data_IF_115776251676
#
_entry.id   IF_115776251676
#
_cell.length_a   1.000
_cell.length_b   1.000
_cell.length_c   1.000
_cell.angle_alpha   90.00
_cell.angle_beta   90.00
_cell.angle_gamma   90.00
#
_symmetry.space_group_name_H-M   'P 1'
#
loop_
_entity.id
_entity.type
_entity.pdbx_description
1 polymer ?
#
# COMPACT_ATOMS: atom_id res chain seq x y z
N UNK A 1 3.60 9.94 -13.53
CA UNK A 1 2.59 9.09 -13.70
C UNK A 1 1.64 9.23 -12.69
N UNK A 2 0.29 8.62 -12.96
CA UNK A 2 -0.74 8.49 -12.37
C UNK A 2 -0.04 7.93 -10.51
N UNK A 3 0.39 6.74 -11.01
CA UNK A 3 0.91 6.03 -9.67
C UNK A 3 1.91 6.74 -8.56
N UNK A 4 2.69 7.73 -9.78
CA UNK A 4 3.66 8.34 -8.58
C UNK A 4 3.31 9.80 -7.94
N UNK A 5 2.30 10.16 -8.92
CA UNK A 5 1.53 11.32 -7.82
C UNK A 5 0.85 10.86 -6.75
N UNK A 6 -0.12 9.80 -6.72
CA UNK A 6 -0.53 8.82 -5.37
C UNK A 6 0.69 8.55 -4.73
N UNK A 7 1.67 7.87 -4.64
CA UNK A 7 2.56 7.74 -3.87
C UNK A 7 3.32 9.02 -3.50
N UNK A 8 3.46 9.99 -3.93
CA UNK A 8 4.38 11.32 -3.72
C UNK A 8 2.85 12.05 -2.69
N UNK A 9 2.25 11.77 -2.93
CA UNK A 9 0.99 12.38 -1.93
C UNK A 9 0.54 11.64 -0.58
N UNK A 10 1.03 10.15 -0.54
CA UNK A 10 0.60 9.71 0.50
C UNK A 10 1.82 9.55 0.96
N UNK A 11 2.65 9.96 1.07
CA UNK A 11 4.10 10.25 1.81
C UNK A 11 4.25 11.76 2.22
N UNK A 12 3.91 12.75 2.03
CA UNK A 12 3.46 13.79 1.83
C UNK A 12 2.40 14.44 2.65
N UNK A 13 1.54 13.78 2.56
CA UNK A 13 0.31 13.36 3.59
C UNK A 13 -0.59 14.63 2.75
N UNK A 14 -0.67 14.54 1.47
CA UNK A 14 -1.38 15.64 0.86
C UNK A 14 -2.92 14.58 0.30
N UNK A 15 -3.53 15.22 0.17
CA UNK A 15 -5.24 14.96 0.21
C UNK A 15 -5.73 14.89 -0.72
N UNK A 16 -5.89 13.98 -1.61
CA UNK A 16 -6.71 14.33 -2.86
C UNK A 16 -8.12 14.34 -2.83
N UNK A 17 -8.32 15.08 -3.80
CA UNK A 17 -9.66 15.47 -3.90
C UNK A 17 -9.78 15.04 -5.47
N UNK A 18 -11.13 13.80 -5.48
CA UNK A 18 -11.50 13.68 -7.02
C UNK A 18 -12.35 14.52 -7.43
N UNK A 19 -13.03 15.22 -6.99
CA UNK A 19 -14.03 15.87 -7.41
C UNK A 19 -14.05 17.53 -7.28
N UNK A 20 -14.86 18.38 -7.31
CA UNK A 20 -14.89 19.66 -6.95
C UNK A 20 -15.47 19.34 -5.79
N UNK A 21 -16.61 18.42 -5.60
CA UNK A 21 -17.43 18.91 -4.58
C UNK A 21 -16.56 17.96 -3.35
N UNK A 22 -15.61 17.18 -3.71
CA UNK A 22 -14.85 16.62 -2.47
C UNK A 22 -14.05 18.08 -1.89
N UNK A 23 -13.54 18.37 -2.66
CA UNK A 23 -12.76 19.51 -2.40
C UNK A 23 -13.00 20.48 -1.73
N UNK A 24 -14.65 21.01 -1.89
CA UNK A 24 -14.92 21.96 -0.82
C UNK A 24 -15.58 21.07 0.67
N UNK A 25 -15.96 19.96 0.50
CA UNK A 25 -16.44 19.13 1.37
C UNK A 25 -15.66 18.64 2.33
N UNK A 26 -14.29 18.57 1.51
CA UNK A 26 -12.71 18.22 2.71
C UNK A 26 -12.75 19.69 3.60
N UNK A 27 -11.75 20.51 2.67
CA UNK A 27 -11.89 21.35 2.57
C UNK A 27 -12.82 22.29 4.14
N UNK A 28 -13.91 22.41 3.94
CA UNK A 28 -15.03 22.46 5.52
C UNK A 28 -14.72 21.69 6.20
N UNK A 29 -14.70 20.41 6.25
CA UNK A 29 -14.48 20.18 7.75
C UNK A 29 -13.00 20.08 8.68
N UNK A 30 -11.94 20.48 7.38
CA UNK A 30 -10.59 20.69 7.87
C UNK A 30 -10.79 22.14 8.58
N UNK A 31 -11.39 23.06 8.18
CA UNK A 31 -11.52 24.22 8.14
C UNK A 31 -12.52 24.94 9.70
N UNK A 32 -13.40 23.85 10.16
CA UNK A 32 -14.56 24.03 10.67
C UNK A 32 -14.22 23.12 11.99
N UNK A 33 -13.31 21.96 11.80
CA UNK A 33 -13.76 20.96 13.03
C UNK A 33 -12.60 19.96 13.58
N UNK A 34 -12.49 19.69 14.96
CA UNK A 34 -11.15 18.86 15.02
C UNK A 34 -10.95 18.04 14.23
N UNK A 35 -9.61 17.48 14.37
CA UNK A 35 -9.36 16.30 13.43
C UNK A 35 -9.75 14.92 14.35
N UNK A 36 -11.11 14.11 13.84
CA UNK A 36 -11.30 12.89 15.10
C UNK A 36 -9.92 11.65 15.37
N UNK A 37 -9.47 11.43 16.77
CA UNK A 37 -8.18 10.86 17.57
C UNK A 37 -8.37 9.47 17.33
N UNK A 38 -9.68 9.03 15.68
CA UNK A 38 -9.88 7.47 15.59
C UNK A 38 -10.73 7.38 14.13
N UNK A 39 -10.97 6.23 14.31
CA UNK A 39 -12.50 5.76 13.36
C UNK A 39 -13.76 5.30 13.63
N UNK A 40 -14.07 5.88 15.09
CA UNK A 40 -15.06 5.30 15.65
C UNK A 40 -16.10 6.37 15.61
N UNK A 41 -17.16 6.17 14.47
CA UNK A 41 -17.69 7.31 14.08
C UNK A 41 -19.53 6.63 14.95
N UNK A 42 -20.50 7.88 15.48
CA UNK A 42 -21.44 7.39 15.73
C UNK A 42 -22.26 8.40 15.21
N UNK A 43 -23.46 8.27 14.44
CA UNK A 43 -24.61 8.07 14.12
C UNK A 43 -26.22 8.60 14.55
N UNK A 44 -26.41 9.81 14.94
CA UNK A 44 -27.58 10.45 15.31
C UNK A 44 -28.45 10.84 14.35
N UNK A 45 -29.66 9.92 14.51
CA UNK A 45 -30.54 10.36 13.20
C UNK A 45 -32.48 10.24 13.99
N UNK A 46 -32.76 11.18 13.22
CA UNK A 46 -34.26 10.88 13.94
C UNK A 46 -35.20 10.53 12.30
N UNK A 47 -34.64 9.76 11.86
CA UNK A 47 -34.79 8.47 10.53
C UNK A 47 -34.33 7.69 10.31
N UNK A 48 -35.13 6.70 10.33
CA UNK A 48 -34.04 5.11 9.98
C UNK A 48 -33.48 5.44 9.24
N UNK A 49 -34.49 5.42 7.84
CA UNK A 49 -33.19 5.26 6.91
C UNK A 49 -31.89 5.87 5.90
N UNK A 50 -32.13 7.23 5.96
CA UNK A 50 -30.67 8.14 5.96
C UNK A 50 -29.98 7.59 7.45
N UNK A 51 -30.35 7.23 8.99
CA UNK A 51 -29.00 6.37 9.35
C UNK A 51 -28.21 5.09 9.16
N UNK A 52 -29.43 4.56 8.59
CA UNK A 52 -28.99 2.76 8.03
C UNK A 52 -27.84 3.24 6.41
N UNK A 53 -28.20 4.66 5.44
CA UNK A 53 -27.20 4.26 4.51
C UNK A 53 -26.08 5.02 5.27
N UNK A 54 -26.17 5.79 6.06
CA UNK A 54 -24.44 6.24 7.08
C UNK A 54 -23.90 4.96 7.45
N UNK A 55 -24.91 3.97 8.02
CA UNK A 55 -23.85 3.25 8.57
C UNK A 55 -23.28 1.98 7.01
N UNK A 56 -24.04 1.82 6.45
CA UNK A 56 -23.46 1.54 4.78
C UNK A 56 -22.09 1.66 4.47
N UNK A 57 -22.70 3.23 4.63
CA UNK A 57 -21.28 4.09 3.98
C UNK A 57 -20.08 4.00 5.23
N UNK A 58 -20.38 3.73 6.48
CA UNK A 58 -19.15 3.36 7.47
C UNK A 58 -18.14 2.22 7.15
N UNK A 59 -19.05 1.14 6.71
CA UNK A 59 -18.47 -0.01 6.24
C UNK A 59 -17.71 0.11 4.91
N UNK A 60 -18.53 0.85 4.02
CA UNK A 60 -18.09 1.20 2.62
C UNK A 60 -16.44 1.68 2.75
N UNK A 61 -16.37 2.87 3.31
CA UNK A 61 -15.23 3.93 3.64
C UNK A 61 -14.10 3.32 4.88
N UNK A 62 -14.34 1.60 5.15
CA UNK A 62 -13.63 0.93 6.50
C UNK A 62 -13.55 1.48 7.72
N UNK A 63 -14.62 3.12 8.13
CA UNK A 63 -14.69 3.06 9.35
C UNK A 63 -15.49 2.43 10.19
N UNK A 64 -15.17 2.50 11.44
CA UNK A 64 -16.16 1.93 12.46
C UNK A 64 -17.19 2.23 13.25
N UNK A 65 -18.40 1.45 13.54
CA UNK A 65 -19.43 1.92 14.10
C UNK A 65 -19.08 2.03 15.34
N UNK A 66 -18.91 3.12 16.15
CA UNK A 66 -18.92 3.23 17.32
C UNK A 66 -19.70 2.22 18.45
N UNK A 67 -19.19 1.43 19.44
CA UNK A 67 -19.73 1.02 20.37
C UNK A 67 -19.80 1.08 21.78
N UNK A 68 -20.82 1.75 21.90
CA UNK A 68 -20.92 2.76 22.95
C UNK A 68 -20.94 2.26 24.39
N UNK A 69 -20.56 2.65 25.44
CA UNK A 69 -20.48 2.00 26.75
C UNK A 69 -21.49 1.70 27.24
N UNK A 70 -21.24 0.85 28.50
CA UNK A 70 -22.79 0.44 28.71
C UNK A 70 -23.68 1.33 29.43
N UNK A 71 -22.90 2.76 30.24
CA UNK A 71 -23.01 3.76 31.23
C UNK A 71 -24.25 4.65 29.64
N UNK A 72 -23.40 5.48 28.36
CA UNK A 72 -24.36 5.80 27.63
C UNK A 72 -25.25 5.07 27.11
N UNK A 73 -25.59 3.47 26.95
CA UNK A 73 -26.49 2.95 26.29
C UNK A 73 -27.81 3.20 27.51
N UNK A 74 -27.72 3.27 28.96
CA UNK A 74 -28.71 3.44 29.92
C UNK A 74 -29.07 4.41 30.04
N UNK A 75 -28.25 5.88 30.03
CA UNK A 75 -29.12 6.74 29.77
C UNK A 75 -29.70 7.21 28.52
N UNK A 76 -28.95 6.80 27.70
CA UNK A 76 -30.08 7.45 26.06
C UNK A 76 -31.57 6.20 26.54
N UNK A 77 -31.22 4.99 26.95
CA UNK A 77 -33.06 4.02 26.56
C UNK A 77 -33.48 5.01 28.19
N UNK A 78 -32.99 5.67 29.48
CA UNK A 78 -33.90 6.72 30.15
C UNK A 78 -34.25 7.64 29.71
N UNK A 79 -33.45 8.35 28.65
CA UNK A 79 -34.45 10.16 28.09
C UNK A 79 -35.18 9.76 26.78
N UNK A 80 -34.52 8.61 25.94
CA UNK A 80 -35.47 8.36 24.87
C UNK A 80 -36.47 7.52 25.43
N UNK A 81 -37.41 8.06 23.85
CA UNK A 81 -38.73 7.03 23.81
C UNK A 81 -38.58 5.67 23.38
N UNK A 82 -39.09 4.15 24.40
CA UNK A 82 -39.05 2.81 24.24
C UNK A 82 -39.19 2.42 22.59
N UNK A 83 -39.93 3.20 21.39
CA UNK A 83 -39.38 2.71 19.96
C UNK A 83 -38.23 2.95 19.65
N UNK A 84 -37.36 4.02 20.19
CA UNK A 84 -35.84 4.61 19.92
C UNK A 84 -34.91 3.41 19.68
N UNK A 85 -34.41 3.64 19.02
CA UNK A 85 -32.49 3.17 19.01
C UNK A 85 -32.05 3.78 19.22
N UNK A 86 -31.46 3.17 20.62
CA UNK A 86 -30.41 3.32 21.53
C UNK A 86 -29.12 2.72 21.14
N UNK A 87 -28.82 1.80 20.25
CA UNK A 87 -27.63 1.29 19.51
C UNK A 87 -27.17 2.58 18.48
N UNK A 88 -25.74 2.11 17.73
CA UNK A 88 -25.82 3.00 16.79
C UNK A 88 -26.06 2.17 15.50
N UNK A 89 -26.71 2.68 14.34
CA UNK A 89 -27.43 4.59 14.73
C UNK A 89 -28.42 4.52 15.55
N UNK A 90 -28.32 5.53 15.96
CA UNK A 90 -29.00 5.96 17.63
C UNK A 90 -30.14 7.11 16.07
N UNK A 91 -31.68 6.12 16.55
CA UNK A 91 -32.64 6.98 16.22
C UNK A 91 -33.43 7.39 17.53
N UNK A 92 -34.07 8.64 17.31
CA UNK A 92 -34.57 9.43 17.92
C UNK A 92 -36.08 9.72 17.97
N UNK A 93 -36.24 8.98 16.32
CA UNK A 93 -37.69 8.75 15.71
C UNK A 93 -38.03 10.65 15.15
N UNK A 94 -39.24 10.54 14.07
CA UNK A 94 -39.19 11.09 13.41
C UNK A 94 -40.03 12.80 13.94
N UNK A 95 -40.66 12.23 15.26
CA UNK A 95 -41.27 13.26 16.29
C UNK A 95 -39.98 14.41 17.24
N UNK A 96 -38.90 14.19 16.65
CA UNK A 96 -37.28 14.36 17.69
C UNK A 96 -37.84 16.30 17.82
N UNK A 97 -37.86 16.79 18.92
CA UNK A 97 -37.52 17.86 19.31
C UNK A 97 -36.17 18.27 19.52
N UNK A 98 -35.63 19.79 19.59
CA UNK A 98 -34.42 20.53 19.64
C UNK A 98 -33.51 19.66 20.59
N UNK A 99 -35.00 19.73 22.26
CA UNK A 99 -34.00 18.46 23.47
C UNK A 99 -33.52 17.39 23.46
N UNK A 100 -34.49 16.64 22.30
CA UNK A 100 -34.10 15.46 22.26
C UNK A 100 -32.73 15.27 21.47
N UNK A 101 -32.55 16.36 20.69
CA UNK A 101 -31.80 16.05 19.52
C UNK A 101 -30.18 16.24 20.80
N UNK A 102 -30.14 17.32 21.53
CA UNK A 102 -29.32 18.13 22.38
C UNK A 102 -28.71 16.64 23.49
N UNK A 103 -30.02 16.30 24.20
CA UNK A 103 -29.44 15.09 25.14
C UNK A 103 -29.10 13.95 24.39
N UNK A 104 -29.46 13.44 23.25
CA UNK A 104 -29.08 12.25 22.67
C UNK A 104 -27.01 12.58 22.38
N UNK A 105 -27.04 13.71 21.48
CA UNK A 105 -26.21 14.16 21.28
C UNK A 105 -24.86 14.40 22.51
N UNK A 106 -25.42 15.03 23.44
CA UNK A 106 -24.67 15.19 24.89
C UNK A 106 -23.95 14.10 25.17
N UNK A 107 -24.77 12.87 25.24
CA UNK A 107 -24.47 11.66 25.74
C UNK A 107 -23.87 10.59 25.02
N UNK A 108 -23.47 10.94 23.25
CA UNK A 108 -23.20 10.45 22.15
C UNK A 108 -21.64 10.45 22.12
N UNK A 109 -21.83 12.57 22.41
CA UNK A 109 -20.04 12.79 22.05
C UNK A 109 -19.35 12.68 23.20
N UNK A 110 -19.58 12.41 24.49
CA UNK A 110 -19.07 12.39 25.61
C UNK A 110 -18.52 10.97 25.66
N UNK A 111 -19.42 9.63 25.35
CA UNK A 111 -18.56 8.55 24.86
C UNK A 111 -17.32 8.41 24.65
N UNK A 112 -16.67 7.36 25.59
CA UNK A 112 -15.10 7.69 25.35
C UNK A 112 -14.73 6.60 24.25
N UNK A 113 -16.02 5.65 23.29
CA UNK A 113 -15.56 4.56 22.61
C UNK A 113 -15.98 5.86 21.10
N UNK A 114 -16.05 6.57 20.92
CA UNK A 114 -16.93 8.00 20.12
C UNK A 114 -16.01 8.79 20.00
N UNK A 115 -15.40 8.87 18.35
CA UNK A 115 -14.28 9.29 18.10
C UNK A 115 -14.35 10.76 17.10
N UNK A 116 -15.70 10.50 16.14
CA UNK A 116 -16.56 11.91 16.11
C UNK A 116 -18.18 11.29 15.63
N UNK A 117 -18.69 12.35 15.54
CA UNK A 117 -20.12 12.06 15.24
C UNK A 117 -21.17 12.60 14.11
N UNK A 118 -21.69 12.03 13.18
CA UNK A 118 -22.47 12.36 12.38
C UNK A 118 -24.20 12.72 12.98
N UNK A 119 -24.37 14.13 12.98
CA UNK A 119 -25.77 14.25 13.42
C UNK A 119 -27.04 14.30 11.96
N UNK A 120 -28.28 13.82 11.67
CA UNK A 120 -28.69 13.72 10.59
C UNK A 120 -30.00 14.28 11.36
N UNK A 121 -30.51 14.84 10.30
CA UNK A 121 -31.86 15.29 10.56
C UNK A 121 -32.81 15.26 8.77
N UNK A 122 -33.99 14.67 9.11
CA UNK A 122 -35.08 14.59 7.96
C UNK A 122 -36.15 15.57 8.66
N UNK A 123 -36.28 16.68 7.93
CA UNK A 123 -37.41 17.17 8.34
C UNK A 123 -39.01 16.84 8.16
N UNK A 124 -39.76 16.62 9.29
CA UNK A 124 -41.37 16.65 9.56
C UNK A 124 -42.40 17.49 9.61
N UNK A 125 -43.37 17.33 9.27
CA UNK A 125 -44.39 18.58 9.94
C UNK A 125 -43.94 19.31 11.43
N UNK A 126 -43.55 18.74 12.12
CA UNK A 126 -43.37 19.01 13.94
C UNK A 126 -42.14 19.50 13.99
N UNK A 127 -40.67 19.34 13.54
CA UNK A 127 -39.45 20.03 13.71
C UNK A 127 -39.02 20.85 13.72
N UNK A 128 -38.63 21.65 14.94
CA UNK A 128 -38.04 22.58 14.83
C UNK A 128 -36.85 22.38 14.04
N UNK A 129 -36.30 22.85 13.60
CA UNK A 129 -35.32 22.23 12.24
C UNK A 129 -34.15 23.38 13.08
N UNK A 130 -34.58 24.79 13.80
CA UNK A 130 -33.57 25.76 13.56
C UNK A 130 -32.96 25.45 14.86
N UNK A 131 -33.83 25.23 15.90
CA UNK A 131 -33.49 24.83 17.29
C UNK A 131 -32.68 23.69 17.23
N UNK A 132 -33.13 22.45 16.75
CA UNK A 132 -32.24 21.25 16.47
C UNK A 132 -30.75 21.64 16.28
N UNK A 133 -30.40 22.73 14.72
CA UNK A 133 -29.21 23.00 14.52
C UNK A 133 -28.59 24.01 15.68
N UNK A 134 -29.12 24.29 16.72
CA UNK A 134 -28.73 25.16 17.80
C UNK A 134 -28.30 24.31 18.53
N UNK A 135 -28.73 23.68 19.28
CA UNK A 135 -28.21 22.32 20.27
C UNK A 135 -27.00 21.99 20.04
N UNK A 136 -27.42 21.25 18.35
CA UNK A 136 -26.13 20.67 17.59
C UNK A 136 -24.94 21.50 17.75
N UNK A 137 -25.02 22.63 17.27
CA UNK A 137 -23.87 23.16 17.46
C UNK A 137 -23.37 23.99 18.37
N UNK A 138 -24.42 24.41 19.52
CA UNK A 138 -23.83 24.73 21.11
C UNK A 138 -23.25 23.35 21.68
N UNK A 139 -23.18 21.73 21.30
CA UNK A 139 -22.18 20.85 21.80
C UNK A 139 -21.06 20.37 21.17
N UNK A 140 -21.28 20.86 19.37
CA UNK A 140 -19.91 20.56 19.00
C UNK A 140 -18.75 21.32 18.92
N UNK A 141 -18.45 22.71 19.77
CA UNK A 141 -17.70 24.00 20.50
C UNK A 141 -17.36 23.26 21.71
N UNK A 142 -17.55 22.25 22.37
CA UNK A 142 -17.44 21.69 23.57
C UNK A 142 -16.47 20.50 23.62
N UNK A 143 -16.68 19.72 22.88
CA UNK A 143 -16.57 18.37 22.93
C UNK A 143 -15.07 17.79 22.56
N UNK A 144 -14.72 19.02 21.70
CA UNK A 144 -13.08 18.12 21.04
C UNK A 144 -13.32 17.15 19.79
N UNK A 145 -14.32 16.76 19.62
CA UNK A 145 -14.37 15.82 18.89
C UNK A 145 -15.20 16.36 17.68
N UNK A 146 -15.23 16.17 16.61
CA UNK A 146 -15.83 16.54 15.07
C UNK A 146 -17.42 16.20 15.29
N UNK A 147 -17.92 16.93 14.85
CA UNK A 147 -19.42 16.76 14.58
C UNK A 147 -20.08 17.56 13.30
N UNK A 148 -20.06 16.08 12.35
CA UNK A 148 -20.38 16.95 11.10
C UNK A 148 -21.90 16.48 10.84
N UNK A 149 -22.60 17.40 10.25
CA UNK A 149 -24.68 17.09 10.07
C UNK A 149 -24.72 17.16 8.85
N UNK A 150 -25.99 16.43 8.25
CA UNK A 150 -26.70 16.02 7.05
C UNK A 150 -27.84 15.99 7.46
N UNK A 151 -28.54 17.82 7.43
CA UNK A 151 -29.61 17.89 6.93
C UNK A 151 -30.45 17.70 5.99
N UNK A 152 -31.20 16.95 5.95
CA UNK A 152 -31.67 16.69 4.57
C UNK A 152 -33.15 16.84 4.24
N UNK A 153 -33.37 18.42 3.11
CA UNK A 153 -34.65 18.76 3.15
C UNK A 153 -34.38 20.23 2.21
N UNK A 154 -33.28 20.56 1.70
CA UNK A 154 -33.11 21.65 0.65
C UNK A 154 -33.84 23.20 1.59
N UNK A 155 -34.91 23.32 1.02
CA UNK A 155 -35.25 24.67 1.46
C UNK A 155 -35.85 24.66 2.91
N UNK A 156 -36.63 23.30 3.47
CA UNK A 156 -36.97 23.28 4.64
C UNK A 156 -36.15 23.14 5.55
N UNK A 157 -34.74 22.90 5.55
CA UNK A 157 -33.37 22.92 6.34
C UNK A 157 -32.85 24.58 6.54
N UNK A 158 -33.32 25.21 5.43
CA UNK A 158 -32.20 26.25 5.32
C UNK A 158 -31.41 27.21 6.43
N UNK A 159 -32.45 27.32 7.31
CA UNK A 159 -32.52 27.83 8.42
C UNK A 159 -31.52 27.35 9.29
N UNK A 160 -31.87 26.00 9.60
CA UNK A 160 -31.08 24.99 10.52
C UNK A 160 -29.49 24.90 9.88
N UNK A 161 -29.22 24.77 8.82
CA UNK A 161 -28.33 24.99 7.50
C UNK A 161 -26.97 26.15 7.77
N UNK A 162 -27.62 27.24 7.76
CA UNK A 162 -27.57 28.80 8.21
C UNK A 162 -27.17 28.71 9.40
N UNK A 163 -27.67 27.83 10.62
CA UNK A 163 -27.18 27.83 11.73
C UNK A 163 -25.76 27.54 11.95
N UNK A 164 -26.14 26.15 11.67
CA UNK A 164 -24.61 25.53 11.29
C UNK A 164 -23.41 25.88 10.76
N UNK A 165 -23.55 26.78 9.57
CA UNK A 165 -22.25 26.96 9.18
C UNK A 165 -22.19 28.35 10.09
N UNK A 166 -23.02 29.64 10.91
CA UNK A 166 -22.56 30.69 11.60
C UNK A 166 -21.52 29.61 12.72
N UNK A 167 -21.66 28.79 13.04
CA UNK A 167 -21.34 28.25 14.43
C UNK A 167 -20.25 27.15 14.03
N UNK A 168 -19.77 27.06 12.49
CA UNK A 168 -18.60 26.16 12.10
C UNK A 168 -19.21 24.71 12.40
N UNK A 169 -20.03 24.42 12.16
CA UNK A 169 -20.45 22.92 11.96
C UNK A 169 -20.84 22.77 10.39
N UNK A 170 -20.01 21.72 9.64
CA UNK A 170 -20.19 21.45 8.13
C UNK A 170 -21.63 20.59 8.03
N UNK A 171 -22.15 21.37 7.05
CA UNK A 171 -23.42 20.74 6.78
C UNK A 171 -23.29 19.85 5.39
N UNK A 172 -23.30 18.41 5.21
CA UNK A 172 -24.00 17.57 3.92
C UNK A 172 -25.15 17.11 3.40
N UNK A 173 -25.35 17.26 1.84
CA UNK A 173 -26.25 17.23 1.34
C UNK A 173 -27.14 15.78 1.84
N UNK A 174 -25.96 14.67 1.75
CA UNK A 174 -26.04 13.08 1.99
C UNK A 174 -25.00 12.56 3.06
N UNK A 175 -25.26 11.74 3.76
CA UNK A 175 -24.85 10.98 5.35
C UNK A 175 -23.93 10.50 4.42
N UNK A 176 -23.73 10.02 3.18
CA UNK A 176 -22.44 9.15 2.91
C UNK A 176 -21.26 10.07 2.44
N UNK A 177 -21.54 11.15 2.23
CA UNK A 177 -20.59 12.24 1.65
C UNK A 177 -19.89 12.63 2.90
N UNK A 178 -20.47 13.06 4.27
CA UNK A 178 -20.13 12.88 5.61
C UNK A 178 -19.11 12.23 6.12
N UNK A 179 -19.69 11.23 5.69
CA UNK A 179 -18.63 9.78 6.41
C UNK A 179 -17.37 8.99 5.41
N UNK A 180 -17.59 9.59 3.77
CA UNK A 180 -16.22 9.97 3.41
C UNK A 180 -15.45 11.10 3.91
N UNK A 181 -15.99 12.04 4.00
CA UNK A 181 -15.22 12.88 4.62
C UNK A 181 -14.32 12.44 5.84
N UNK A 182 -15.15 12.05 7.10
CA UNK A 182 -14.60 11.41 8.32
C UNK A 182 -13.57 10.35 8.08
N UNK A 183 -13.66 9.44 6.64
CA UNK A 183 -12.66 8.56 6.17
C UNK A 183 -11.22 9.62 6.12
N UNK A 184 -11.41 11.01 4.99
CA UNK A 184 -10.62 11.23 4.87
C UNK A 184 -9.32 12.13 6.10
N UNK A 185 -10.79 13.00 6.94
CA UNK A 185 -10.24 13.47 8.32
C UNK A 185 -9.38 12.24 9.43
N UNK A 186 -9.64 10.59 9.17
CA UNK A 186 -9.53 10.00 10.54
C UNK A 186 -7.82 9.67 9.25
N UNK A 187 -8.05 9.40 8.51
CA UNK A 187 -6.00 8.90 7.01
C UNK A 187 -5.27 9.53 7.59
N UNK A 188 -5.44 11.22 7.24
CA UNK A 188 -5.06 12.26 7.67
C UNK A 188 -4.47 12.30 9.41
N UNK A 189 -5.45 11.95 10.51
CA UNK A 189 -5.29 11.68 11.89
C UNK A 189 -3.74 10.66 11.91
N UNK A 190 -4.36 9.78 11.08
CA UNK A 190 -3.11 8.64 11.33
C UNK A 190 -2.07 8.77 10.14
N UNK A 191 -2.38 9.90 9.32
CA UNK A 191 -0.58 10.15 8.98
C UNK A 191 0.23 11.14 9.63
N UNK A 192 -0.57 12.09 10.63
CA UNK A 192 -0.32 12.64 11.86
C UNK A 192 0.48 12.18 12.94
N UNK A 193 0.23 11.44 13.35
CA UNK A 193 0.55 9.89 13.95
C UNK A 193 1.32 9.45 14.02
N UNK A 194 1.78 9.23 12.74
CA UNK A 194 2.67 8.25 12.25
C UNK A 194 3.76 9.01 12.77
N UNK A 195 4.88 8.25 13.10
CA UNK A 195 6.57 7.87 14.18
C UNK A 195 7.03 9.10 12.75
N UNK A 196 7.74 10.02 13.22
CA UNK A 196 8.80 10.63 12.11
C UNK A 196 9.53 9.63 11.20
N UNK A 197 9.49 10.04 10.01
CA UNK A 197 10.62 8.77 8.77
C UNK A 197 11.81 9.02 9.37
N UNK A 198 12.12 7.47 10.33
CA UNK A 198 13.64 7.41 9.56
C UNK A 198 14.09 6.64 8.56
N UNK A 199 14.79 7.40 8.16
CA UNK A 199 16.09 6.65 6.74
C UNK A 199 16.88 5.97 7.31
N UNK A 200 16.98 4.75 7.24
CA UNK A 200 18.46 4.17 7.54
C UNK A 200 19.22 4.07 6.32
N UNK A 201 20.43 4.12 6.31
CA UNK A 201 21.47 4.08 5.51
C UNK A 201 22.38 2.71 6.08
N UNK A 202 22.75 1.91 4.99
CA UNK A 202 23.33 0.90 5.18
C UNK A 202 24.91 0.97 4.63
N UNK A 203 26.04 -0.01 5.17
CA UNK A 203 27.38 -0.06 4.77
C UNK A 203 27.52 -0.82 3.26
N UNK A 204 27.81 -0.30 2.32
CA UNK A 204 27.85 -1.00 0.51
C UNK A 204 29.04 -0.16 0.19
N UNK A 205 29.14 -1.05 -0.89
CA UNK A 205 29.97 -1.04 -1.70
C UNK A 205 29.96 0.18 -3.21
N UNK A 206 29.76 1.33 -3.00
CA UNK A 206 29.24 2.42 -3.88
C UNK A 206 30.54 2.73 -4.77
N UNK A 207 31.63 2.70 -4.31
CA UNK A 207 32.89 2.78 -5.40
C UNK A 207 32.82 1.52 -6.28
N UNK A 208 32.59 0.61 -6.28
CA UNK A 208 32.65 -0.61 -6.95
C UNK A 208 31.68 -0.45 -7.82
N UNK A 209 30.15 -0.20 -7.63
CA UNK A 209 28.96 -0.31 -8.49
C UNK A 209 29.32 0.76 -9.53
N UNK A 210 30.14 1.89 -9.11
CA UNK A 210 30.32 3.35 -9.82
C UNK A 210 31.55 2.90 -10.94
N UNK A 211 31.67 2.01 -10.96
CA UNK A 211 33.17 1.21 -11.52
C UNK A 211 32.46 0.77 -12.36
N UNK A 212 31.80 -0.18 -12.15
CA UNK A 212 30.58 -1.00 -13.06
C UNK A 212 30.41 -0.60 -14.54
N UNK A 213 29.53 0.92 -13.51
CA UNK A 213 28.73 1.42 -14.52
C UNK A 213 29.31 2.37 -15.71
N UNK A 214 30.77 2.75 -15.41
CA UNK A 214 31.53 4.15 -15.68
C UNK A 214 32.29 2.66 -17.12
N UNK A 215 32.59 1.48 -16.92
CA UNK A 215 32.88 0.23 -17.36
C UNK A 215 31.64 0.09 -18.80
N UNK A 216 30.63 0.08 -17.77
CA UNK A 216 29.33 -0.25 -18.94
C UNK A 216 29.20 0.62 -20.14
N UNK A 217 29.24 2.08 -20.15
CA UNK A 217 29.06 3.15 -20.64
C UNK A 217 30.56 4.00 -21.34
N UNK A 218 31.40 2.84 -20.72
CA UNK A 218 32.36 2.93 -21.86
C UNK A 218 32.05 1.98 -23.20
N UNK A 219 31.52 1.13 -23.05
CA UNK A 219 31.54 -0.20 -23.77
C UNK A 219 29.61 0.20 -24.53
N UNK A 220 29.06 1.44 -24.28
CA UNK A 220 27.79 1.73 -24.78
C UNK A 220 27.09 0.97 -24.29
N UNK A 221 27.18 0.04 -23.33
CA UNK A 221 26.13 -1.00 -22.96
C UNK A 221 25.34 -0.23 -22.11
N UNK A 222 23.74 0.23 -21.99
CA UNK A 222 22.86 0.52 -21.26
C UNK A 222 22.18 -0.59 -20.27
N UNK A 223 21.50 -1.26 -21.08
CA UNK A 223 21.66 -2.89 -20.65
C UNK A 223 22.34 -3.25 -20.09
N UNK A 224 22.46 -3.54 -18.13
CA UNK A 224 23.11 -4.45 -17.92
C UNK A 224 22.69 -5.67 -17.53
N UNK A 225 23.49 -7.19 -18.13
CA UNK A 225 22.49 -8.18 -18.14
C UNK A 225 22.65 -9.60 -16.69
N UNK A 226 22.28 -10.13 -16.25
CA UNK A 226 22.18 -10.85 -15.22
C UNK A 226 23.55 -10.94 -14.11
N UNK A 227 24.34 -11.46 -14.98
CA UNK A 227 25.75 -10.88 -14.35
C UNK A 227 26.13 -9.10 -13.33
N UNK A 228 26.47 -8.69 -14.10
CA UNK A 228 26.39 -6.99 -13.87
C UNK A 228 25.19 -6.85 -12.64
N UNK A 229 24.55 -7.00 -12.94
CA UNK A 229 22.79 -6.69 -12.20
C UNK A 229 23.48 -7.48 -10.56
N UNK A 230 23.38 -8.85 -11.06
CA UNK A 230 23.68 -9.45 -9.30
C UNK A 230 24.85 -9.04 -8.74
N UNK A 231 26.26 -8.29 -9.27
CA UNK A 231 27.34 -7.81 -8.55
C UNK A 231 26.66 -6.55 -8.05
N UNK A 232 26.06 -5.87 -8.67
CA UNK A 232 25.47 -4.30 -8.76
C UNK A 232 24.44 -4.53 -6.93
N UNK A 233 23.53 -5.55 -6.99
CA UNK A 233 22.57 -5.71 -5.71
C UNK A 233 23.25 -6.37 -4.73
N UNK A 234 24.50 -6.96 -4.94
CA UNK A 234 25.33 -7.96 -4.07
C UNK A 234 26.18 -6.70 -3.03
N UNK A 235 26.82 -5.73 -3.81
CA UNK A 235 27.69 -4.54 -3.40
C UNK A 235 26.40 -4.11 -2.42
N UNK A 236 24.74 -3.74 -2.73
CA UNK A 236 24.35 -3.09 -1.48
C UNK A 236 23.45 -4.23 -0.94
N UNK A 237 23.85 -5.73 -0.42
CA UNK A 237 23.75 -6.41 0.37
C UNK A 237 22.86 -7.38 0.35
N UNK A 238 22.52 -7.54 -0.79
CA UNK A 238 21.35 -8.82 -1.53
C UNK A 238 22.07 -10.24 -1.39
N UNK A 239 21.21 -11.08 -1.19
CA UNK A 239 22.05 -12.11 -1.30
C UNK A 239 21.72 -12.66 -2.66
N UNK A 240 22.75 -13.29 -3.51
CA UNK A 240 22.30 -14.10 -4.50
C UNK A 240 22.44 -15.25 -4.52
N UNK A 241 21.83 -16.28 -5.00
CA UNK A 241 22.06 -17.70 -4.56
C UNK A 241 23.14 -18.09 -5.57
N UNK A 242 24.30 -18.96 -5.13
CA UNK A 242 25.51 -19.40 -6.04
C UNK A 242 25.34 -19.57 -7.45
N UNK A 243 26.18 -19.01 -8.44
CA UNK A 243 26.40 -19.39 -9.63
C UNK A 243 27.92 -19.42 -9.94
N UNK A 244 28.17 -20.19 -11.46
CA UNK A 244 28.98 -20.51 -12.14
C UNK A 244 28.33 -20.27 -13.63
N UNK A 245 29.42 -19.55 -14.06
CA UNK A 245 29.20 -19.61 -15.91
C UNK A 245 30.16 -20.68 -16.30
N UNK A 246 29.23 -21.63 -17.29
CA UNK A 246 30.09 -22.79 -17.75
C UNK A 246 29.77 -22.03 -19.27
N UNK A 247 31.29 -22.01 -19.84
CA UNK A 247 31.17 -22.25 -21.24
C UNK A 247 31.11 -23.67 -22.54
N UNK A 248 31.63 -24.71 -21.38
CA UNK A 248 31.41 -26.10 -22.19
C UNK A 248 30.40 -27.26 -21.09
N UNK A 249 29.81 -27.92 -22.09
CA UNK A 249 28.86 -29.02 -20.87
C UNK A 249 29.89 -29.60 -19.55
N UNK A 250 30.77 -30.33 -20.39
CA UNK A 250 32.19 -30.52 -18.97
C UNK A 250 32.51 -29.70 -18.09
N UNK A 251 32.56 -28.17 -18.08
CA UNK A 251 32.60 -26.72 -16.90
C UNK A 251 31.53 -26.83 -16.34
N UNK A 252 29.97 -27.00 -17.26
CA UNK A 252 28.42 -27.46 -16.32
C UNK A 252 28.68 -28.11 -15.44
N UNK A 253 29.16 -29.21 -15.73
CA UNK A 253 29.50 -30.56 -14.34
C UNK A 253 29.99 -30.17 -13.29
N UNK A 254 31.79 -29.90 -13.88
CA UNK A 254 32.01 -29.47 -12.75
C UNK A 254 31.47 -28.30 -12.05
N UNK A 255 31.01 -27.22 -12.45
CA UNK A 255 30.39 -26.49 -11.68
C UNK A 255 29.18 -26.68 -10.42
N UNK A 256 28.60 -27.30 -11.43
CA UNK A 256 27.09 -27.91 -11.40
C UNK A 256 27.65 -29.23 -9.70
N UNK A 257 28.88 -30.17 -9.65
CA UNK A 257 29.68 -30.19 -8.42
C UNK A 257 30.02 -29.93 -7.41
N UNK A 258 30.79 -28.62 -7.71
CA UNK A 258 30.96 -27.66 -6.57
C UNK A 258 29.67 -26.76 -5.70
N UNK A 259 28.59 -26.40 -6.85
CA UNK A 259 27.54 -25.77 -6.13
C UNK A 259 26.70 -26.95 -5.10
N UNK A 260 26.89 -27.88 -6.04
CA UNK A 260 25.50 -28.79 -4.89
C UNK A 260 24.25 -28.67 -5.93
N UNK A 261 23.38 -29.83 -5.91
CA UNK A 261 22.17 -30.09 -6.31
C UNK A 261 20.80 -29.72 -5.51
N UNK A 262 19.39 -29.29 -5.81
CA UNK A 262 19.71 -29.19 -7.20
C UNK A 262 19.78 -27.92 -7.86
N UNK A 263 19.33 -27.77 -9.33
CA UNK A 263 20.15 -26.53 -9.82
C UNK A 263 19.51 -26.27 -10.63
N UNK A 264 19.32 -24.67 -11.09
CA UNK A 264 19.20 -24.11 -12.41
C UNK A 264 19.90 -23.86 -13.11
N UNK A 265 19.91 -23.90 -14.84
CA UNK A 265 20.75 -23.98 -15.80
C UNK A 265 20.42 -22.48 -16.58
N UNK A 266 21.14 -21.38 -17.04
CA UNK A 266 19.90 -20.26 -18.12
C UNK A 266 21.06 -19.96 -18.75
N UNK A 267 20.56 -19.79 -20.06
CA UNK A 267 21.53 -19.28 -20.76
C UNK A 267 21.72 -17.34 -20.56
N UNK A 268 23.51 -17.58 -20.94
CA UNK A 268 24.25 -16.29 -21.02
C UNK A 268 24.05 -15.68 -22.39
N UNK A 269 23.56 -14.72 -22.29
CA UNK A 269 23.40 -13.94 -23.88
C UNK A 269 23.22 -12.59 -24.08
N UNK A 270 24.03 -11.42 -24.45
CA UNK A 270 23.23 -10.66 -24.38
C UNK A 270 22.14 -9.75 -25.54
N UNK A 271 22.05 -10.89 -26.26
CA UNK A 271 21.19 -10.80 -27.90
C UNK A 271 19.80 -11.48 -26.88
N UNK A 272 19.88 -12.28 -26.06
CA UNK A 272 18.92 -13.32 -25.54
C UNK A 272 18.34 -12.31 -23.82
N UNK A 273 17.48 -11.84 -24.24
CA UNK A 273 16.71 -10.92 -23.04
C UNK A 273 15.70 -11.99 -22.52
N UNK A 274 14.82 -12.24 -23.00
CA UNK A 274 13.83 -13.16 -22.30
C UNK A 274 14.28 -14.52 -22.36
N UNK A 275 14.89 -14.92 -21.50
CA UNK A 275 15.43 -15.89 -21.67
C UNK A 275 14.40 -17.45 -21.76
N UNK A 276 13.23 -17.68 -20.83
CA UNK A 276 12.16 -18.78 -20.21
C UNK A 276 11.44 -19.09 -22.11
N UNK A 277 11.29 -18.05 -23.06
CA UNK A 277 10.47 -18.08 -24.22
C UNK A 277 11.06 -18.76 -24.87
N UNK A 278 12.46 -18.70 -24.88
CA UNK A 278 13.21 -19.40 -25.66
C UNK A 278 14.03 -20.80 -25.17
N UNK A 279 13.21 -21.30 -24.20
CA UNK A 279 13.46 -22.48 -23.65
C UNK A 279 14.99 -22.57 -22.83
N UNK A 280 15.63 -21.41 -22.56
CA UNK A 280 17.12 -20.81 -22.18
C UNK A 280 16.59 -21.06 -20.66
N UNK A 281 15.95 -21.61 -19.92
CA UNK A 281 15.81 -21.54 -18.05
C UNK A 281 15.95 -22.89 -17.69
N UNK A 282 16.46 -23.83 -17.64
CA UNK A 282 16.01 -24.65 -16.66
C UNK A 282 16.08 -25.28 -15.68
N UNK A 283 15.27 -25.37 -14.59
CA UNK A 283 15.27 -25.88 -13.27
C UNK A 283 14.90 -27.30 -12.41
N UNK A 284 15.26 -27.29 -11.59
CA UNK A 284 15.06 -28.61 -11.13
C UNK A 284 16.06 -30.06 -11.61
N UNK A 285 17.34 -29.36 -12.15
CA UNK A 285 18.29 -30.32 -12.17
C UNK A 285 19.39 -30.76 -11.03
N UNK A 286 19.07 -32.28 -10.79
CA UNK A 286 19.42 -33.13 -9.73
C UNK A 286 20.59 -33.78 -9.96
N UNK A 287 21.56 -34.04 -10.73
CA UNK A 287 22.68 -34.77 -11.34
C UNK A 287 23.25 -34.40 -12.69
N UNK A 288 24.64 -35.35 -12.71
CA UNK A 288 25.73 -34.57 -13.69
C UNK A 288 24.90 -34.94 -14.98
N UNK A 289 24.03 -36.11 -15.55
CA UNK A 289 23.69 -36.61 -16.36
C UNK A 289 22.28 -35.39 -17.23
N UNK A 290 21.51 -35.17 -16.36
CA UNK A 290 20.51 -33.94 -16.69
C UNK A 290 21.08 -32.44 -16.95
N UNK A 291 22.82 -32.28 -16.30
CA UNK A 291 23.07 -30.87 -16.39
C UNK A 291 23.21 -31.08 -17.80
N UNK A 292 24.36 -32.41 -18.28
CA UNK A 292 24.97 -32.20 -19.63
C UNK A 292 24.07 -32.52 -20.67
N UNK A 293 22.58 -32.98 -20.80
CA UNK A 293 21.96 -32.56 -21.64
C UNK A 293 20.89 -31.31 -21.28
N UNK A 294 20.30 -30.81 -20.47
CA UNK A 294 19.95 -29.15 -20.08
C UNK A 294 21.26 -28.24 -21.09
N UNK A 295 22.08 -28.73 -20.68
CA UNK A 295 23.73 -27.65 -21.64
C UNK A 295 22.83 -27.65 -23.18
N UNK A 296 23.06 -28.95 -23.42
CA UNK A 296 22.95 -28.94 -25.25
C UNK A 296 21.52 -28.60 -25.35
N UNK A 297 20.59 -28.85 -24.64
CA UNK A 297 19.60 -28.15 -25.32
C UNK A 297 19.69 -26.81 -24.78
N UNK A 298 19.89 -26.32 -23.87
CA UNK A 298 19.34 -25.00 -23.92
C UNK A 298 20.46 -24.39 -24.93
N UNK A 299 21.20 -24.63 -25.17
CA UNK A 299 22.20 -23.82 -26.06
C UNK A 299 21.75 -23.64 -27.68
N UNK A 300 21.53 -25.30 -27.77
CA UNK A 300 20.60 -25.69 -29.61
C UNK A 300 19.39 -24.92 -29.88
N UNK A 301 18.48 -24.83 -28.59
CA UNK A 301 17.57 -23.81 -28.56
C UNK A 301 17.56 -22.48 -28.70
N UNK A 302 18.24 -22.45 -28.36
CA UNK A 302 18.73 -20.91 -28.22
C UNK A 302 19.40 -20.17 -29.60
N UNK A 303 20.34 -21.51 -30.32
CA UNK A 303 20.86 -20.96 -31.37
C UNK A 303 19.65 -20.74 -32.61
N UNK A 304 18.83 -22.05 -32.59
CA UNK A 304 17.61 -22.20 -33.14
C UNK A 304 16.69 -20.91 -33.36
N UNK A 305 16.35 -20.40 -32.57
CA UNK A 305 15.98 -19.22 -32.52
C UNK A 305 16.25 -17.75 -32.89
N UNK A 306 17.58 -17.58 -32.08
CA UNK A 306 18.08 -16.71 -32.92
C UNK A 306 20.03 -17.04 -33.37
N UNK A 307 19.59 -17.52 -34.26
CA UNK A 307 21.15 -17.86 -35.22
C UNK A 307 22.11 -17.18 -34.94
N UNK A 308 22.29 -16.20 -35.01
CA UNK A 308 23.32 -14.69 -35.34
C UNK A 308 23.60 -14.31 -33.31
N UNK A 309 22.77 -15.10 -32.38
CA UNK A 309 22.90 -14.36 -30.63
C UNK A 309 24.04 -14.81 -30.64
N UNK A 310 24.92 -14.34 -29.75
CA UNK A 310 26.40 -14.18 -29.08
C UNK A 310 25.94 -15.11 -27.87
N UNK A 311 26.32 -16.53 -27.76
CA UNK A 311 25.97 -17.08 -26.79
C UNK A 311 27.28 -17.25 -25.68
N UNK A 312 27.46 -16.74 -24.78
CA UNK A 312 28.62 -16.34 -23.83
C UNK A 312 28.58 -17.37 -22.71
N UNK A 313 28.05 -18.32 -22.67
CA UNK A 313 27.84 -19.90 -22.05
C UNK A 313 26.51 -20.14 -21.45
N UNK A 314 26.25 -20.69 -20.24
CA UNK A 314 25.27 -21.23 -19.68
C UNK A 314 25.57 -21.18 -18.45
N UNK A 315 24.83 -20.43 -17.09
CA UNK A 315 24.76 -20.11 -16.06
C UNK A 315 24.39 -21.37 -15.34
N UNK A 316 25.13 -21.86 -14.36
CA UNK A 316 25.16 -23.08 -13.35
C UNK A 316 24.91 -22.41 -12.05
N UNK A 317 23.47 -22.47 -11.43
CA UNK A 317 22.97 -21.62 -10.06
C UNK A 317 22.26 -22.22 -9.26
N UNK A 318 22.69 -22.30 -8.16
CA UNK A 318 22.01 -23.19 -7.28
C UNK A 318 20.25 -22.75 -6.73
N UNK A 319 19.64 -23.88 -6.94
CA UNK A 319 17.93 -23.67 -6.65
C UNK A 319 18.05 -23.54 -5.59
N UNK A 320 17.26 -21.64 -5.17
CA UNK A 320 16.85 -21.47 -3.80
C UNK A 320 14.74 -22.62 -3.93
N UNK A 321 14.83 -23.69 -3.08
CA UNK A 321 14.25 -24.37 -3.30
C UNK A 321 12.91 -23.50 -1.76
N UNK A 322 11.50 -23.36 -2.09
CA UNK A 322 10.90 -23.20 -1.48
C UNK A 322 11.05 -21.79 -0.79
N UNK A 323 9.63 -20.71 -0.08
CA UNK A 323 9.36 -19.35 0.18
C UNK A 323 8.79 -18.95 -0.96
N UNK A 324 8.16 -17.73 -0.83
CA UNK A 324 7.20 -16.65 -1.40
C UNK A 324 8.29 -15.82 -2.25
N UNK A 325 7.64 -16.18 -4.00
CA UNK A 325 8.00 -15.10 -4.54
C UNK A 325 7.45 -13.37 -4.68
N UNK A 326 8.58 -13.02 -4.35
CA UNK A 326 7.89 -11.36 -4.75
C UNK A 326 9.12 -10.80 -5.58
N UNK A 327 8.63 -9.60 -5.84
CA UNK A 327 8.95 -8.63 -7.07
C UNK A 327 9.34 -6.87 -6.57
N UNK A 328 10.64 -6.77 -6.77
CA UNK A 328 11.31 -5.22 -6.49
C UNK A 328 11.58 -4.94 -7.41
N UNK A 329 10.75 -3.64 -7.87
CA UNK A 329 11.15 -3.00 -8.80
C UNK A 329 11.39 -1.54 -9.01
N UNK A 330 12.31 -1.12 -9.89
CA UNK A 330 12.16 0.63 -10.10
C UNK A 330 12.18 1.40 -11.09
N UNK A 331 11.27 2.67 -11.20
CA UNK A 331 11.46 2.81 -12.72
C UNK A 331 11.91 4.35 -12.63
N UNK A 332 12.13 5.32 -13.53
CA UNK A 332 12.51 6.83 -12.82
C UNK A 332 11.51 7.40 -13.39
N UNK A 333 11.00 8.21 -12.72
CA UNK A 333 9.66 9.12 -12.92
C UNK A 333 9.96 10.69 -12.90
N UNK A 334 9.60 10.99 -14.31
CA UNK A 334 10.41 12.30 -15.08
C UNK A 334 10.29 13.61 -13.86
N UNK A 335 9.05 13.58 -13.03
CA UNK A 335 8.92 14.23 -12.04
C UNK A 335 9.61 14.11 -10.26
N UNK A 336 9.07 12.89 -9.92
CA UNK A 336 9.56 12.24 -8.85
C UNK A 336 10.40 11.60 -8.73
N UNK A 337 11.46 11.35 -9.91
CA UNK A 337 12.73 10.22 -9.22
C UNK A 337 12.31 9.12 -9.56
N UNK A 338 13.10 8.03 -9.10
CA UNK A 338 12.93 7.01 -8.64
C UNK A 338 11.63 6.31 -8.07
N UNK A 339 11.00 5.75 -8.27
CA UNK A 339 9.34 4.80 -8.20
C UNK A 339 10.06 3.56 -7.81
N UNK A 340 9.81 3.64 -6.89
CA UNK A 340 10.19 1.60 -6.48
C UNK A 340 8.44 1.08 -5.91
N UNK A 341 8.78 0.16 -6.40
CA UNK A 341 7.78 -1.09 -6.77
C UNK A 341 7.89 -2.26 -5.96
N UNK A 342 6.96 -2.84 -5.17
CA UNK A 342 6.66 -4.28 -4.48
C UNK A 342 5.34 -4.51 -4.68
N UNK A 343 5.60 -5.93 -5.17
CA UNK A 343 4.58 -6.77 -5.24
C UNK A 343 4.76 -8.24 -5.12
N UNK A 344 3.87 -9.17 -4.67
CA UNK A 344 3.50 -10.36 -5.06
C UNK A 344 4.21 -11.40 -5.96
N UNK A 345 5.55 -12.10 -6.52
CA UNK A 345 5.48 -12.29 -7.53
C UNK A 345 5.01 -13.77 -8.04
N UNK A 346 5.67 -14.23 -9.22
CA UNK A 346 4.76 -15.35 -10.01
C UNK A 346 4.37 -15.06 -11.00
N UNK A 347 3.59 -15.88 -11.90
CA UNK A 347 2.87 -15.91 -13.44
C UNK A 347 2.01 -14.56 -13.35
N UNK A 348 0.99 -14.37 -11.89
CA UNK A 348 -0.12 -13.59 -12.11
C UNK A 348 0.31 -12.08 -11.92
N UNK A 349 1.19 -11.72 -11.92
CA UNK A 349 1.73 -10.30 -11.57
C UNK A 349 1.27 -9.16 -12.09
N UNK A 350 1.30 -9.25 -13.55
CA UNK A 350 0.98 -8.42 -14.33
C UNK A 350 -0.91 -8.66 -14.64
N UNK A 351 -1.17 -9.56 -14.16
CA UNK A 351 -3.06 -9.75 -14.14
C UNK A 351 -3.61 -9.14 -12.75
N UNK A 352 -2.80 -9.51 -12.00
CA UNK A 352 -3.36 -8.90 -10.47
C UNK A 352 -3.54 -7.74 -10.19
N UNK A 353 -2.43 -6.99 -11.14
CA UNK A 353 -2.04 -5.65 -10.46
C UNK A 353 -1.93 -5.43 -8.73
N UNK A 354 -1.60 -6.27 -8.00
CA UNK A 354 -1.22 -6.61 -6.75
C UNK A 354 0.06 -5.61 -6.27
N UNK A 355 0.36 -4.54 -6.13
CA UNK A 355 1.46 -3.71 -6.30
C UNK A 355 1.48 -2.51 -5.71
N UNK A 356 2.49 -2.38 -4.75
CA UNK A 356 2.46 -1.08 -3.82
C UNK A 356 3.30 -0.30 -4.60
N UNK A 357 3.44 1.39 -4.63
CA UNK A 357 4.25 2.13 -4.73
C UNK A 357 4.90 3.46 -4.05
N UNK A 358 6.44 3.54 -4.03
CA UNK A 358 6.87 4.55 -2.98
C UNK A 358 7.93 5.56 -3.85
N UNK A 359 8.26 6.76 -3.54
CA UNK A 359 9.11 7.57 -3.99
C UNK A 359 9.85 7.54 -2.72
N UNK A 360 11.61 7.26 -3.73
CA UNK A 360 13.30 7.25 -2.91
C UNK A 360 13.17 8.58 -2.36
N UNK A 361 13.97 8.92 -1.32
CA UNK A 361 14.68 7.67 -0.48
C UNK A 361 13.09 6.94 0.42
N UNK A 362 13.25 5.74 0.69
CA UNK A 362 11.86 5.09 1.51
C UNK A 362 12.68 5.17 2.71
N UNK A 363 11.42 5.75 3.94
CA UNK A 363 11.72 5.37 5.30
C UNK A 363 11.29 3.79 5.60
N UNK A 364 11.77 3.92 7.12
CA UNK A 364 11.56 2.69 7.92
C UNK A 364 9.85 2.27 7.90
N UNK A 365 9.13 3.25 7.77
CA UNK A 365 7.81 3.43 7.43
C UNK A 365 7.03 3.23 6.24
N UNK A 366 7.70 3.70 5.32
CA UNK A 366 7.09 3.23 3.84
C UNK A 366 7.15 2.55 3.64
N UNK A 367 8.39 1.51 3.95
CA UNK A 367 8.72 -0.06 3.27
C UNK A 367 8.01 -1.03 4.27
N UNK A 368 7.78 -0.73 5.64
CA UNK A 368 6.09 -1.38 6.45
C UNK A 368 5.18 -1.29 5.48
N UNK A 369 4.94 -0.44 5.45
CA UNK A 369 3.44 0.10 4.33
C UNK A 369 2.98 -0.37 3.25
N UNK A 370 4.31 -0.24 2.62
CA UNK A 370 4.14 -0.63 1.02
C UNK A 370 4.59 -2.50 1.09
N UNK A 371 4.69 -3.01 2.07
CA UNK A 371 4.32 -4.87 1.86
C UNK A 371 3.08 -5.07 2.75
N UNK A 372 2.21 -4.10 3.31
CA UNK A 372 1.18 -5.23 4.34
C UNK A 372 -0.03 -3.84 3.18
N UNK A 373 0.02 -3.05 2.56
CA UNK A 373 -1.04 -2.75 1.60
C UNK A 373 -0.80 -3.57 0.46
N UNK A 374 -0.40 -4.60 0.07
CA UNK A 374 -0.67 -5.24 -1.01
C UNK A 374 -2.04 -6.42 -0.46
N UNK A 375 -2.67 -6.62 -1.42
CA UNK A 375 -4.41 -7.36 -1.28
C UNK A 375 -3.89 -9.28 -0.53
N UNK A 376 -2.37 -9.12 -1.15
CA UNK A 376 -1.88 -10.74 -1.01
C UNK A 376 -1.15 -10.49 0.34
N UNK A 377 -1.10 -9.79 0.91
CA UNK A 377 -0.12 -9.51 2.84
C UNK A 377 -0.66 -10.68 3.38
N UNK A 378 -2.00 -11.50 3.79
CA UNK A 378 -1.99 -12.13 3.92
C UNK A 378 -1.19 -13.75 3.79
N UNK A 379 -0.95 -14.16 2.40
CA UNK A 379 0.43 -14.90 2.13
C UNK A 379 1.43 -15.21 2.69
N UNK A 380 2.00 -13.81 3.05
CA UNK A 380 3.28 -13.50 3.50
C UNK A 380 2.96 -13.90 4.82
N UNK A 381 2.39 -13.61 5.94
CA UNK A 381 1.98 -14.21 6.86
C UNK A 381 2.06 -15.46 7.09
N UNK A 382 1.76 -16.68 6.17
CA UNK A 382 1.60 -17.74 5.88
C UNK A 382 0.11 -17.92 5.85
N UNK A 383 -0.23 -19.17 5.44
CA UNK A 383 -1.98 -19.18 5.28
C UNK A 383 -1.64 -20.80 5.45
N UNK A 384 -3.12 -21.77 6.28
CA UNK A 384 -2.93 -23.29 6.70
C UNK A 384 -1.54 -23.59 7.03
N UNK A 385 -1.04 -23.51 7.79
CA UNK A 385 -0.22 -23.80 8.73
C UNK A 385 1.42 -23.66 8.10
N UNK A 386 1.24 -23.28 7.01
CA UNK A 386 2.37 -22.03 6.31
C UNK A 386 3.21 -21.48 7.26
N UNK A 387 4.62 -21.58 7.42
CA UNK A 387 5.25 -20.91 8.28
C UNK A 387 5.35 -18.97 7.63
N UNK A 388 5.47 -18.22 8.79
CA UNK A 388 5.52 -16.65 8.48
C UNK A 388 6.65 -16.62 7.33
N UNK A 389 6.98 -15.75 6.30
CA UNK A 389 7.71 -15.45 5.87
C UNK A 389 9.17 -14.35 6.69
N UNK A 390 10.27 -13.79 6.04
CA UNK A 390 11.29 -13.43 6.68
C UNK A 390 10.56 -11.42 6.06
N UNK A 391 9.86 -11.04 6.96
CA UNK A 391 9.28 -9.74 6.62
C UNK A 391 10.40 -8.66 7.06
N UNK A 392 11.36 -9.27 7.78
CA UNK A 392 12.57 -7.98 7.88
C UNK A 392 13.38 -8.29 7.20
N UNK A 393 13.94 -9.21 6.50
CA UNK A 393 14.70 -9.64 5.23
C UNK A 393 14.03 -8.69 4.20
N UNK A 394 12.99 -8.74 3.37
CA UNK A 394 12.38 -7.81 2.70
C UNK A 394 12.04 -6.86 3.03
N UNK A 395 11.39 -6.22 4.26
CA UNK A 395 11.86 -4.60 4.70
C UNK A 395 13.29 -4.04 4.70
N UNK A 396 14.26 -5.00 4.78
CA UNK A 396 15.88 -4.65 4.95
C UNK A 396 16.12 -4.10 3.31
N UNK A 397 15.81 -5.28 2.18
CA UNK A 397 16.22 -5.28 1.17
C UNK A 397 15.12 -4.08 0.12
N UNK A 398 14.08 -3.78 0.45
CA UNK A 398 13.46 -2.26 -0.13
C UNK A 398 14.14 -1.33 0.22
N UNK A 399 14.71 -1.24 1.30
CA UNK A 399 15.59 -0.18 2.02
C UNK A 399 16.74 0.31 1.22
N UNK A 400 17.54 -1.15 1.37
CA UNK A 400 18.52 -1.29 0.65
C UNK A 400 18.97 -0.82 -1.27
N UNK A 401 17.32 -0.99 -1.82
CA UNK A 401 16.99 -1.03 -3.06
C UNK A 401 17.14 0.82 -3.34
N UNK A 402 16.19 0.93 -1.97
CA UNK A 402 16.12 2.50 -2.20
C UNK A 402 16.92 3.19 -2.26
N UNK A 403 18.31 2.56 -1.03
CA UNK A 403 19.60 3.37 -1.44
C UNK A 403 20.40 3.37 -2.61
N UNK A 404 20.37 2.14 -3.32
CA UNK A 404 21.03 1.70 -4.32
C UNK A 404 20.51 3.24 -5.50
N UNK A 405 19.08 2.98 -5.99
CA UNK A 405 18.77 3.66 -6.68
C UNK A 405 18.77 5.88 -6.32
N UNK A 406 19.20 5.53 -4.86
CA UNK A 406 19.63 7.00 -4.21
C UNK A 406 20.63 7.66 -4.88
N UNK A 407 21.99 6.88 -4.40
CA UNK A 407 22.91 6.77 -4.88
C UNK A 407 23.44 6.95 -6.40
N UNK A 408 22.83 6.60 -6.92
CA UNK A 408 22.71 6.34 -8.61
C UNK A 408 21.38 6.55 -9.16
N UNK A 409 21.28 8.26 -9.41
CA UNK A 409 20.06 8.22 -10.03
C UNK A 409 20.02 8.08 -11.78
N UNK A 410 20.84 7.29 -11.88
CA UNK A 410 21.02 7.48 -13.44
C UNK A 410 20.17 5.78 -14.07
N UNK A 411 20.31 5.10 -12.80
CA UNK A 411 19.20 3.85 -13.17
C UNK A 411 17.68 4.57 -13.46
N UNK A 412 17.40 3.81 -14.77
CA UNK A 412 16.07 4.05 -15.49
C UNK A 412 15.32 3.45 -14.91
N UNK A 413 15.65 1.95 -14.80
CA UNK A 413 14.86 0.92 -14.70
C UNK A 413 15.72 -0.20 -13.83
N UNK A 414 15.22 -0.67 -12.87
CA UNK A 414 15.81 -2.07 -11.89
C UNK A 414 14.73 -3.02 -11.85
N UNK A 415 14.86 -4.34 -12.01
CA UNK A 415 13.95 -5.63 -11.68
C UNK A 415 14.55 -6.33 -10.72
N UNK A 416 14.16 -6.86 -9.99
CA UNK A 416 14.50 -7.87 -9.03
C UNK A 416 13.42 -9.03 -9.15
N UNK A 417 13.30 -9.61 -10.01
CA UNK A 417 12.45 -10.65 -9.89
C UNK A 417 12.90 -12.44 -10.49
N UNK A 418 12.56 -13.07 -10.10
CA UNK A 418 11.96 -13.45 -8.76
C UNK A 418 13.15 -12.72 -7.49
N UNK A 419 12.58 -12.39 -6.51
CA UNK A 419 13.07 -12.03 -5.06
C UNK A 419 12.36 -13.43 -4.52
N UNK A 420 12.98 -14.24 -3.71
CA UNK A 420 12.17 -15.24 -2.97
C UNK A 420 12.97 -15.11 -2.18
N UNK A 421 11.27 -14.96 -0.55
CA UNK A 421 11.59 -14.37 0.52
C UNK A 421 11.23 -15.97 1.43
N UNK A 422 12.12 -16.74 2.62
CA UNK A 422 12.17 -17.09 2.60
C UNK A 422 11.15 -17.29 4.32
N UNK A 423 11.44 -18.64 4.79
CA UNK A 423 10.61 -18.33 6.29
C UNK A 423 11.43 -17.64 7.02
N UNK A 424 10.85 -17.43 7.97
CA UNK A 424 11.34 -16.31 9.30
C UNK A 424 12.41 -16.67 9.86
N UNK A 425 13.55 -15.59 10.00
CA UNK A 425 14.98 -15.93 10.12
C UNK A 425 15.81 -16.13 9.33
N UNK A 426 15.28 -16.76 7.89
CA UNK A 426 16.12 -17.42 6.64
C UNK A 426 16.52 -16.51 5.85
N UNK A 427 15.86 -15.36 5.86
CA UNK A 427 16.36 -14.07 5.11
C UNK A 427 15.48 -14.30 3.34
N UNK A 428 15.71 -13.66 2.83
CA UNK A 428 15.25 -13.40 1.01
C UNK A 428 16.57 -13.50 0.10
N UNK A 429 16.09 -14.28 -1.22
CA UNK A 429 17.57 -14.57 -2.15
C UNK A 429 17.34 -13.82 -3.47
N UNK A 430 18.03 -13.25 -4.30
CA UNK A 430 17.60 -12.47 -5.52
C UNK A 430 17.81 -13.52 -6.52
N UNK A 431 17.21 -13.97 -7.33
CA UNK A 431 17.13 -15.15 -8.25
C UNK A 431 17.99 -14.62 -9.69
N UNK A 432 17.00 -12.90 -10.56
CA UNK A 432 17.61 -12.73 -11.50
C UNK A 432 17.33 -10.99 -10.72
N UNK A 433 18.19 -10.91 -11.42
CA UNK A 433 18.17 -8.96 -11.76
C UNK A 433 18.55 -8.09 -13.23
N UNK A 434 18.04 -7.00 -13.26
CA UNK A 434 18.30 -6.44 -14.33
C UNK A 434 18.38 -5.03 -14.31
N UNK A 435 18.99 -4.47 -14.87
CA UNK A 435 19.52 -3.09 -14.46
C UNK A 435 19.28 -2.06 -16.64
N UNK A 436 18.71 -1.12 -16.28
CA UNK A 436 18.74 -0.24 -17.57
C UNK A 436 19.16 1.08 -16.86
N UNK A 437 20.45 1.36 -17.59
CA UNK A 437 20.52 3.04 -17.36
C UNK A 437 20.50 4.11 -18.44
N UNK A 438 20.50 5.48 -17.90
CA UNK A 438 19.99 6.25 -18.72
C UNK A 438 20.96 6.76 -19.76
N UNK A 439 20.80 7.18 -20.90
CA UNK A 439 21.44 7.70 -21.98
C UNK A 439 22.68 9.31 -21.39
N UNK A 440 23.77 8.92 -20.93
CA UNK A 440 24.95 9.59 -19.99
C UNK A 440 24.78 10.62 -21.26
#
# INVERSE_FOLDING_TARGET
SEKSIKAAFHQAGIIRADTVNDLFNYALAFACQPIPKGSRIAILSNSGGPGIMAADAIEQYELNLASFSRETQEQLRSSLPTIASIYNPVDIIGDADADRYHKSLELIINDPNVDGVLVILTPTAVIDVQGAAEKVASLSSKNGKPVLASFMGKVSVEKGIRVLQRKKVPNYSYPESAIKVFRIMSDYQNWLNAPDSSYQTFKVRQKKVGTIFAKARKNNLLKLGEQEAREIISCYGFKVPKSILALTSREAILAAEQIGYPLVMKIVSPDILHKTDVGGVKVGIENAHQVEDAFFEITSKSRQYLSSATILGVSIQEMVAGGKEVILGVTKDPQFGPLIMFGLGGIYVEVLKDVSFRIAPLSVKDADEMIREIHSFPLLKGVRGEQPTDLAALKEYLLRLSQLVTDFPDIVELDINPLIVKAEGEGAFAADARITLEEG
#
